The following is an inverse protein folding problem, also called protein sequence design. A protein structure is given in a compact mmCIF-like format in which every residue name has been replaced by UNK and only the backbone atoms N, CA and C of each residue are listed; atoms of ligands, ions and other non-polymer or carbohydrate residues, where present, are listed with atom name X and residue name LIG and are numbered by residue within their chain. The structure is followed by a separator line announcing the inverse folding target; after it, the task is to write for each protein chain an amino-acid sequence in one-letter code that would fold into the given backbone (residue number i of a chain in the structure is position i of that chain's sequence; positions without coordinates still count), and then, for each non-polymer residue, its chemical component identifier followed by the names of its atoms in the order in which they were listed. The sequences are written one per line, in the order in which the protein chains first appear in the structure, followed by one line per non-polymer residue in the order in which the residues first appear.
data_IF_641847961316
#
_entry.id   IF_641847961316
#
_cell.length_a   1.000
_cell.length_b   1.000
_cell.length_c   1.000
_cell.angle_alpha   90.00
_cell.angle_beta   90.00
_cell.angle_gamma   90.00
#
_symmetry.space_group_name_H-M   'P 1'
#
loop_
_entity.id
_entity.type
_entity.pdbx_description
1 polymer ?
#
# COMPACT_ATOMS: atom_id res chain seq x y z
N UNK A 1 1.67 13.06 -10.75
CA UNK A 1 2.49 11.54 -10.67
C UNK A 1 2.11 10.57 -11.74
N UNK A 2 2.44 10.30 -12.32
CA UNK A 2 2.56 9.78 -13.80
C UNK A 2 1.70 8.14 -13.56
N UNK A 3 1.01 8.13 -14.13
CA UNK A 3 -0.57 6.31 -13.91
C UNK A 3 0.42 5.45 -14.13
N UNK A 4 0.91 5.01 -12.90
CA UNK A 4 1.60 3.76 -14.07
C UNK A 4 -0.31 2.70 -13.94
N UNK A 5 0.34 2.23 -15.39
CA UNK A 5 -0.94 1.16 -15.94
C UNK A 5 -0.72 0.11 -14.91
N UNK A 6 -1.94 -0.85 -14.83
CA UNK A 6 -1.99 -2.30 -13.77
C UNK A 6 -0.64 -2.32 -13.08
N UNK A 7 -0.69 -1.13 -11.52
CA UNK A 7 0.65 -1.47 -10.30
C UNK A 7 0.12 -2.65 -9.65
N UNK A 8 1.28 -3.42 -9.58
CA UNK A 8 1.32 -5.04 -8.99
C UNK A 8 1.08 -4.40 -7.39
N UNK A 9 0.19 -5.18 -6.64
CA UNK A 9 0.27 -5.50 -5.12
C UNK A 9 1.39 -5.44 -4.53
N UNK A 10 1.61 -4.28 -3.72
CA UNK A 10 3.02 -4.01 -2.99
C UNK A 10 3.29 -5.55 -2.36
N UNK A 11 2.77 -6.40 -1.67
CA UNK A 11 3.08 -7.42 -1.22
C UNK A 11 3.96 -8.11 -1.96
N UNK A 12 3.40 -8.17 -3.23
CA UNK A 12 4.46 -9.26 -4.18
C UNK A 12 5.47 -8.97 -4.39
N UNK A 13 5.82 -7.50 -4.49
CA UNK A 13 7.30 -7.05 -4.23
C UNK A 13 8.05 -7.87 -3.09
N UNK A 14 7.59 -7.76 -1.12
CA UNK A 14 7.78 -8.32 -0.30
C UNK A 14 8.49 -9.65 -0.95
N UNK A 15 7.61 -10.75 -1.07
CA UNK A 15 7.28 -11.91 -1.94
C UNK A 15 8.31 -12.55 -2.54
N UNK A 16 8.28 -11.59 -3.59
CA UNK A 16 9.20 -12.06 -5.26
C UNK A 16 10.70 -11.52 -4.78
N UNK A 17 11.18 -9.97 -4.25
CA UNK A 17 12.20 -9.44 -4.16
C UNK A 17 12.88 -9.30 -2.53
N UNK A 18 11.93 -9.18 -1.73
CA UNK A 18 12.61 -8.68 -0.78
C UNK A 18 13.12 -9.83 0.51
N UNK A 19 12.15 -10.73 0.75
CA UNK A 19 12.20 -12.21 1.28
C UNK A 19 13.43 -13.18 0.42
N UNK A 20 13.63 -13.02 -0.60
CA UNK A 20 14.46 -14.01 -1.15
C UNK A 20 15.80 -13.22 -0.66
N UNK A 21 15.82 -11.69 -0.78
CA UNK A 21 17.34 -10.97 -0.97
C UNK A 21 17.78 -11.03 0.64
N UNK A 22 16.90 -11.35 1.12
CA UNK A 22 16.73 -11.57 2.67
C UNK A 22 17.42 -12.96 3.59
N UNK A 23 16.83 -13.83 2.57
CA UNK A 23 17.37 -15.07 2.95
C UNK A 23 15.68 -15.45 4.00
N UNK A 24 14.74 -14.98 4.06
CA UNK A 24 14.11 -15.01 5.04
C UNK A 24 13.18 -16.18 4.38
N UNK A 25 12.58 -16.87 4.99
CA UNK A 25 11.10 -17.97 5.20
C UNK A 25 9.93 -17.38 5.37
N UNK A 26 8.54 -16.83 5.21
CA UNK A 26 7.84 -16.06 5.33
C UNK A 26 7.56 -16.61 6.68
N UNK A 27 7.96 -17.79 7.28
CA UNK A 27 7.22 -17.98 9.04
C UNK A 27 8.56 -16.69 9.82
N UNK A 28 9.59 -16.89 9.45
CA UNK A 28 10.70 -15.59 9.92
C UNK A 28 10.25 -14.50 9.80
N UNK A 29 10.12 -14.19 8.62
CA UNK A 29 9.56 -12.76 8.62
C UNK A 29 8.06 -12.13 9.18
N UNK A 30 7.60 -12.81 9.35
CA UNK A 30 5.96 -12.91 10.08
C UNK A 30 6.31 -12.94 11.70
N UNK A 31 7.32 -13.55 12.13
CA UNK A 31 8.15 -13.77 13.31
C UNK A 31 8.79 -12.23 13.66
N UNK A 32 9.89 -11.85 12.72
CA UNK A 32 10.20 -10.57 12.49
C UNK A 32 9.33 -9.77 12.85
N UNK A 33 8.41 -9.37 12.08
CA UNK A 33 7.49 -8.37 11.84
C UNK A 33 6.36 -8.51 13.12
N UNK A 34 6.39 -9.25 13.90
CA UNK A 34 5.19 -9.70 14.91
C UNK A 34 4.17 -9.60 14.71
N UNK A 35 3.85 -10.62 13.63
CA UNK A 35 2.38 -10.59 12.79
C UNK A 35 2.26 -11.94 13.06
N UNK A 36 0.91 -12.48 12.53
CA UNK A 36 0.67 -13.66 12.08
C UNK A 36 1.54 -14.08 10.68
N UNK A 37 2.15 -15.71 10.36
CA UNK A 37 2.13 -15.64 9.44
C UNK A 37 1.37 -16.19 8.28
N UNK A 38 0.00 -16.10 8.58
CA UNK A 38 -1.22 -16.25 8.13
C UNK A 38 -1.29 -14.93 7.54
N UNK A 39 -1.39 -13.49 8.85
CA UNK A 39 -1.52 -12.34 8.05
C UNK A 39 -0.34 -11.98 6.53
N UNK A 40 0.70 -11.84 7.45
CA UNK A 40 1.39 -11.73 6.75
C UNK A 40 1.26 -12.66 4.57
N UNK A 41 1.06 -14.07 4.72
CA UNK A 41 0.81 -14.68 3.78
C UNK A 41 -0.69 -13.90 2.71
N UNK A 42 -1.63 -13.65 3.51
CA UNK A 42 -2.22 -12.67 2.45
C UNK A 42 -1.60 -11.57 2.22
N UNK A 43 -1.02 -11.18 3.09
CA UNK A 43 -0.24 -9.60 2.34
C UNK A 43 0.25 -10.05 0.95
N UNK A 44 1.36 -10.74 1.12
CA UNK A 44 2.33 -11.61 0.27
C UNK A 44 1.61 -12.25 -1.14
N UNK A 45 0.37 -12.38 -1.00
CA UNK A 45 -0.41 -13.34 -2.09
C UNK A 45 -1.53 -11.91 -2.85
N UNK A 46 -1.34 -11.18 -2.75
CA UNK A 46 -2.45 -9.86 -2.77
C UNK A 46 -3.59 -10.22 -2.32
N UNK A 47 -3.67 -10.94 -1.37
CA UNK A 47 -4.67 -11.34 -0.19
C UNK A 47 -5.63 -10.20 0.88
N UNK A 48 -4.60 -9.42 0.88
CA UNK A 48 -4.66 -8.53 2.09
C UNK A 48 -3.54 -7.47 1.55
N UNK A 49 -4.67 -5.99 2.03
CA UNK A 49 -3.58 -4.44 1.47
C UNK A 49 -2.41 -4.63 3.05
N UNK A 50 -1.63 -3.83 2.53
CA UNK A 50 -0.65 -3.29 3.74
C UNK A 50 -1.09 -1.89 4.40
N UNK A 51 -1.69 -2.44 5.30
CA UNK A 51 -2.05 -1.24 6.32
C UNK A 51 -0.99 0.10 6.98
N UNK A 52 -1.63 0.62 7.18
CA UNK A 52 -0.87 1.57 7.73
C UNK A 52 0.23 0.76 9.09
N UNK A 53 -0.49 0.29 9.89
CA UNK A 53 0.15 -0.94 10.87
C UNK A 53 1.21 -1.24 10.62
N UNK A 54 0.69 -2.17 8.94
CA UNK A 54 1.96 -2.86 8.70
C UNK A 54 2.69 -2.38 7.93
N UNK A 55 2.62 -1.05 7.45
CA UNK A 55 3.66 -0.09 6.85
C UNK A 55 4.40 0.72 7.68
N UNK A 56 4.17 0.96 8.71
CA UNK A 56 5.18 1.15 10.05
C UNK A 56 6.08 -0.12 10.55
N UNK A 57 5.54 -1.51 10.80
CA UNK A 57 6.21 -2.58 10.90
C UNK A 57 7.49 -2.79 9.87
N UNK A 58 6.76 -2.94 8.66
CA UNK A 58 7.74 -2.56 7.70
C UNK A 58 8.70 -1.71 7.85
N UNK A 59 8.58 -0.55 7.85
CA UNK A 59 9.97 0.88 8.15
C UNK A 59 10.60 0.36 9.55
N UNK A 60 10.15 -0.09 10.65
CA UNK A 60 11.01 -0.47 11.59
C UNK A 60 11.88 -1.81 11.13
N UNK A 61 11.21 -2.97 10.51
CA UNK A 61 12.17 -4.06 10.05
C UNK A 61 13.00 -3.87 8.88
N UNK A 62 13.02 -3.15 8.02
CA UNK A 62 13.83 -2.61 7.06
C UNK A 62 14.83 -1.95 7.20
N UNK A 63 14.16 -0.85 8.10
CA UNK A 63 14.91 0.81 7.89
C UNK A 63 14.32 1.34 7.06
N UNK A 64 14.53 2.79 7.05
CA UNK A 64 13.74 3.50 5.39
C UNK A 64 15.24 3.54 4.86
N UNK A 65 16.40 3.75 5.06
CA UNK A 65 17.62 3.72 4.04
C UNK A 65 17.56 2.08 3.25
N UNK A 66 16.50 1.37 3.44
CA UNK A 66 16.45 0.29 2.55
C UNK A 66 15.33 0.12 2.25
N UNK A 67 14.74 0.71 1.88
CA UNK A 67 13.24 1.39 1.41
C UNK A 67 12.36 0.61 2.47
N UNK A 68 12.15 0.56 3.67
CA UNK A 68 11.43 0.31 4.39
C UNK A 68 10.34 1.43 4.33
N UNK A 69 10.07 3.14 4.07
CA UNK A 69 9.48 4.00 4.18
C UNK A 69 8.27 4.15 4.12
N UNK A 70 7.16 3.61 5.55
CA UNK A 70 5.86 3.82 5.80
C UNK A 70 4.71 4.05 4.68
N UNK A 71 5.03 5.80 4.55
CA UNK A 71 4.46 5.89 3.36
C UNK A 71 4.66 5.87 1.46
N UNK A 72 5.72 5.37 1.56
CA UNK A 72 6.56 4.47 0.31
C UNK A 72 5.15 3.28 -0.07
N UNK A 73 5.09 2.19 1.44
CA UNK A 73 4.43 1.31 1.14
C UNK A 73 3.00 1.92 0.81
N UNK A 74 2.44 2.10 1.54
CA UNK A 74 0.92 3.31 1.62
C UNK A 74 0.52 3.87 0.14
N UNK A 75 1.75 4.35 -0.33
CA UNK A 75 1.52 5.07 -1.85
C UNK A 75 1.75 4.24 -2.66
N UNK A 76 2.20 2.91 -2.40
CA UNK A 76 1.99 1.72 -3.50
C UNK A 76 0.77 1.21 -3.34
N UNK A 77 0.07 0.96 -2.20
CA UNK A 77 -1.18 0.11 -2.02
C UNK A 77 -2.55 0.89 -2.43
N UNK A 78 -2.35 2.34 -2.20
CA UNK A 78 -2.88 3.10 -2.87
C UNK A 78 -3.27 3.47 -4.19
N UNK A 79 -2.03 3.17 -5.13
CA UNK A 79 -2.05 3.29 -6.28
C UNK A 79 -2.56 1.55 -6.87
N UNK A 80 -2.38 0.68 -6.64
CA UNK A 80 -2.72 -1.05 -6.43
C UNK A 80 -4.68 -0.81 -6.32
N UNK A 81 -4.89 0.34 -5.41
CA UNK A 81 -6.29 0.19 -4.55
C UNK A 81 -7.23 0.64 -5.72
N UNK A 82 -6.51 1.96 -6.05
CA UNK A 82 -7.29 3.32 -6.91
C UNK A 82 -7.29 1.84 -8.41
N UNK A 83 -6.15 1.67 -9.04
CA UNK A 83 -6.25 1.04 -9.98
C UNK A 83 -7.19 -0.15 -10.72
N UNK A 84 -7.60 -0.68 -8.93
CA UNK A 84 -8.52 -1.72 -8.96
C UNK A 84 -9.84 -1.14 -9.49
N UNK A 85 -10.41 -0.42 -8.08
CA UNK A 85 -11.66 0.27 -8.12
C UNK A 85 -11.84 1.29 -9.24
N UNK A 86 -10.88 1.70 -9.86
CA UNK A 86 -11.03 2.31 -11.63
C UNK A 86 -12.02 1.25 -12.14
N UNK A 87 -11.08 0.00 -12.30
CA UNK A 87 -11.51 -1.01 -13.24
C UNK A 87 -13.28 -1.52 -12.66
N UNK A 88 -13.16 -1.84 -12.11
CA UNK A 88 -14.71 -2.13 -11.43
C UNK A 88 -15.54 -1.25 -11.92
N UNK A 89 -15.48 0.65 -12.15
CA UNK A 89 -16.50 0.83 -12.11
C UNK A 89 -15.96 2.25 -11.27
N UNK A 90 -16.16 3.31 -11.44
CA UNK A 90 -16.10 4.67 -10.98
C UNK A 90 -17.47 4.74 -10.28
N UNK A 91 -17.45 5.25 -8.68
CA UNK A 91 -18.84 5.53 -8.56
C UNK A 91 -19.45 6.89 -8.83
N UNK A 92 -20.44 6.82 -8.97
CA UNK A 92 -21.23 8.09 -9.09
C UNK A 92 -21.40 9.07 -8.25
N UNK A 93 -20.92 9.98 -8.62
CA UNK A 93 -20.92 11.46 -7.68
C UNK A 93 -21.00 12.58 -8.55
N UNK A 94 -21.99 13.53 -7.93
CA UNK A 94 -22.04 14.64 -8.20
C UNK A 94 -20.74 15.81 -7.78
N UNK A 95 -19.95 16.83 -8.69
CA UNK A 95 -19.04 16.77 -8.48
C UNK A 95 -19.13 18.29 -8.15
N UNK A 96 -18.78 18.94 -6.14
CA UNK A 96 -18.81 20.15 -5.82
C UNK A 96 -18.39 20.96 -6.67
N UNK A 97 -19.79 22.10 -6.39
CA UNK A 97 -19.16 23.50 -6.63
C UNK A 97 -18.55 24.34 -5.69
N UNK A 98 -17.21 24.15 -5.91
CA UNK A 98 -16.04 25.13 -5.56
C UNK A 98 -16.31 26.21 -5.32
N UNK A 99 -16.51 27.12 -6.80
CA UNK A 99 -16.27 28.36 -7.02
C UNK A 99 -17.13 29.00 -6.01
N UNK A 100 -18.42 28.97 -6.27
CA UNK A 100 -19.44 29.35 -4.88
C UNK A 100 -18.73 29.04 -3.40
N UNK A 101 -18.33 27.99 -2.92
CA UNK A 101 -17.83 28.60 -2.19
C UNK A 101 -16.77 29.21 -1.31
N UNK A 102 -15.98 29.90 -2.66
CA UNK A 102 -14.71 30.58 -2.10
C UNK A 102 -15.76 32.39 -1.98
N UNK A 103 -16.07 32.63 -2.96
CA UNK A 103 -17.02 33.53 -3.35
C UNK A 103 -17.98 34.05 -1.78
N UNK A 104 -18.23 32.93 -0.73
CA UNK A 104 -18.90 33.01 0.42
C UNK A 104 -17.94 33.05 1.48
N UNK A 105 -16.52 32.63 1.22
CA UNK A 105 -15.89 32.73 2.22
C UNK A 105 -14.96 34.39 2.34
N UNK A 106 -14.98 35.42 1.50
CA UNK A 106 -14.62 36.17 0.67
C UNK A 106 -15.36 37.38 0.90
N UNK A 107 -16.77 37.33 1.56
CA UNK A 107 -17.73 38.07 1.94
C UNK A 107 -18.04 38.29 3.52
#
# INVERSE_FOLDING_TARGET
MSEIYNPPHPGETLRDDILPALGLSVTKAAEQLNVSRVALSRVLNGRAAISPEMALRLEGWLGVENGGKADLWIAQQAAYDLWNARKSGLPKVERANIAQALECLTA
#
